data_IF_931721205524
#
_entry.id   IF_931721205524
#
_cell.length_a   1.000
_cell.length_b   1.000
_cell.length_c   1.000
_cell.angle_alpha   90.00
_cell.angle_beta   90.00
_cell.angle_gamma   90.00
#
_symmetry.space_group_name_H-M   'P 1'
#
loop_
_entity.id
_entity.type
_entity.pdbx_description
1 polymer ?
#
# COMPACT_ATOMS: atom_id res chain seq x y z
N UNK A 1 -20.15 6.38 3.30
CA UNK A 1 -19.34 5.79 1.87
C UNK A 1 -20.38 4.66 1.64
N UNK A 2 -21.04 5.08 0.39
CA UNK A 2 -21.56 3.70 -0.44
C UNK A 2 -21.09 2.58 -0.76
N UNK A 3 -21.13 1.43 -1.05
CA UNK A 3 -20.98 0.75 -1.81
C UNK A 3 -20.17 0.59 -3.02
N UNK A 4 -21.04 1.77 -3.83
CA UNK A 4 -20.17 1.88 -5.12
C UNK A 4 -18.93 3.14 -4.54
N UNK A 5 -19.19 3.54 -4.04
CA UNK A 5 -17.66 4.74 -3.51
C UNK A 5 -16.44 3.65 -3.17
N UNK A 6 -16.82 2.69 -1.93
CA UNK A 6 -16.16 1.68 -1.93
C UNK A 6 -15.23 1.31 -3.03
N UNK A 7 -16.16 0.48 -3.59
CA UNK A 7 -15.90 -0.34 -4.38
C UNK A 7 -15.00 0.45 -5.25
N UNK A 8 -15.03 1.65 -6.08
CA UNK A 8 -13.90 2.73 -7.03
C UNK A 8 -12.76 3.19 -6.34
N UNK A 9 -12.88 3.23 -5.10
CA UNK A 9 -11.52 3.51 -4.27
C UNK A 9 -10.64 2.40 -3.98
N UNK A 10 -11.43 1.23 -3.93
CA UNK A 10 -10.92 0.10 -3.67
C UNK A 10 -9.97 -0.64 -4.96
N UNK A 11 -10.75 -0.49 -6.08
CA UNK A 11 -10.30 -0.21 -7.42
C UNK A 11 -9.00 0.34 -8.14
N UNK A 12 -9.10 1.70 -7.39
CA UNK A 12 -8.20 2.85 -7.69
C UNK A 12 -7.03 2.14 -6.76
N UNK A 13 -7.29 2.15 -5.72
CA UNK A 13 -6.06 1.49 -4.37
C UNK A 13 -5.35 0.13 -5.21
N UNK A 14 -6.06 -0.89 -5.61
CA UNK A 14 -5.59 -1.78 -6.33
C UNK A 14 -4.62 -1.41 -7.29
N UNK A 15 -5.16 -0.66 -8.43
CA UNK A 15 -4.42 -0.49 -9.23
C UNK A 15 -3.25 0.35 -9.00
N UNK A 16 -3.06 1.05 -8.10
CA UNK A 16 -1.77 1.76 -7.18
C UNK A 16 -0.96 0.75 -7.01
N UNK A 17 -1.44 -0.52 -6.79
CA UNK A 17 -0.52 -1.22 -6.38
C UNK A 17 0.48 -1.96 -7.27
N UNK A 18 -1.11 -2.15 -8.10
CA UNK A 18 -0.21 -3.07 -8.71
C UNK A 18 0.82 -2.13 -10.26
N UNK A 19 0.65 -1.19 -9.62
CA UNK A 19 1.60 -0.10 -10.48
C UNK A 19 2.98 0.18 -9.73
N UNK A 20 2.91 0.03 -8.61
CA UNK A 20 4.12 0.32 -8.25
C UNK A 20 4.86 -0.61 -7.45
N UNK A 21 4.46 -2.46 -7.95
CA UNK A 21 4.60 -3.54 -7.50
C UNK A 21 5.65 -3.74 -9.42
N UNK A 22 4.46 -3.23 -10.39
CA UNK A 22 5.59 -2.96 -11.30
C UNK A 22 6.44 -2.47 -11.63
N UNK A 23 6.85 -1.17 -11.28
CA UNK A 23 7.90 -0.41 -11.18
C UNK A 23 8.63 -1.02 -10.62
N UNK A 24 8.86 -1.47 -9.50
CA UNK A 24 10.45 -2.29 -8.65
C UNK A 24 10.45 -3.22 -9.73
N UNK A 25 9.52 -3.66 -10.19
CA UNK A 25 10.20 -5.39 -10.65
C UNK A 25 10.64 -4.79 -12.02
N UNK A 26 10.10 -3.78 -12.35
CA UNK A 26 11.31 -3.37 -13.96
C UNK A 26 12.65 -2.46 -13.37
N UNK A 27 12.78 -1.86 -12.28
CA UNK A 27 13.96 -1.42 -11.82
C UNK A 27 14.94 -2.45 -11.28
N UNK A 28 13.97 -3.78 -11.20
CA UNK A 28 15.54 -5.37 -10.51
C UNK A 28 15.30 -5.61 -11.92
N UNK A 29 14.97 -5.41 -13.53
CA UNK A 29 15.12 -6.29 -14.29
C UNK A 29 14.36 -7.57 -14.26
N UNK A 30 13.39 -7.46 -13.87
CA UNK A 30 12.40 -8.63 -14.01
C UNK A 30 12.83 -9.46 -12.59
N UNK A 31 13.63 -9.57 -11.88
CA UNK A 31 13.99 -10.22 -10.91
C UNK A 31 13.06 -10.41 -10.42
N UNK A 32 12.07 -9.08 -9.41
CA UNK A 32 11.31 -9.61 -8.52
C UNK A 32 9.93 -10.51 -9.40
N UNK A 33 9.48 -10.54 -10.48
CA UNK A 33 9.09 -11.09 -10.98
C UNK A 33 9.28 -12.36 -10.91
N UNK A 34 10.14 -13.00 -11.29
CA UNK A 34 10.65 -14.31 -11.43
C UNK A 34 10.76 -15.30 -10.14
N UNK A 35 10.97 -14.10 -9.26
CA UNK A 35 10.69 -14.78 -7.53
C UNK A 35 9.05 -14.82 -7.23
N UNK A 36 8.52 -13.96 -7.94
CA UNK A 36 6.59 -14.18 -7.66
C UNK A 36 6.40 -15.41 -8.58
N UNK A 37 6.49 -15.53 -9.68
CA UNK A 37 6.26 -16.27 -10.25
C UNK A 37 6.94 -17.79 -10.12
N UNK A 38 8.02 -18.04 -9.72
CA UNK A 38 8.80 -19.22 -8.56
C UNK A 38 7.54 -19.88 -7.24
N UNK A 39 6.99 -18.85 -6.65
CA UNK A 39 6.40 -18.42 -5.49
C UNK A 39 5.08 -19.64 -6.03
N UNK A 40 4.76 -18.93 -7.03
CA UNK A 40 3.18 -19.20 -7.18
C UNK A 40 3.31 -20.85 -8.39
N UNK A 41 4.23 -20.60 -8.30
CA UNK A 41 4.07 -22.24 -9.02
C UNK A 41 4.72 -23.34 -7.94
N UNK A 42 5.42 -23.14 -7.31
CA UNK A 42 5.86 -24.10 -6.28
C UNK A 42 4.41 -24.26 -5.14
N UNK A 43 4.37 -22.81 -4.54
CA UNK A 43 3.02 -22.68 -3.83
C UNK A 43 2.76 -23.17 -2.56
N UNK A 44 4.06 -23.91 -2.30
CA UNK A 44 3.90 -24.94 -0.89
C UNK A 44 4.29 -24.17 0.51
N UNK A 45 3.78 -23.97 1.48
CA UNK A 45 3.90 -23.78 2.73
C UNK A 45 5.13 -23.83 3.50
N UNK A 46 5.50 -25.27 2.73
CA UNK A 46 6.74 -25.22 3.32
C UNK A 46 8.13 -24.78 3.23
N UNK A 47 7.91 -23.70 2.02
CA UNK A 47 8.85 -23.07 1.35
C UNK A 47 8.79 -21.92 2.38
N UNK A 48 8.78 -21.51 3.63
CA UNK A 48 8.92 -20.48 4.22
C UNK A 48 10.15 -19.95 4.64
N UNK A 49 11.26 -20.65 3.89
CA UNK A 49 12.88 -19.99 3.76
C UNK A 49 12.50 -19.33 2.03
N UNK A 50 12.25 -19.87 1.23
CA UNK A 50 12.07 -19.22 0.10
C UNK A 50 11.51 -17.96 -0.21
N UNK A 51 9.99 -17.99 0.76
CA UNK A 51 9.53 -16.51 0.79
C UNK A 51 10.23 -15.51 1.69
N UNK A 52 10.94 -15.88 2.48
CA UNK A 52 11.64 -15.50 3.40
C UNK A 52 12.95 -14.28 2.63
N UNK A 53 13.57 -15.38 2.14
CA UNK A 53 14.72 -15.07 1.08
C UNK A 53 13.88 -13.40 -0.35
N UNK A 54 12.98 -13.93 -0.81
CA UNK A 54 11.54 -13.15 -1.28
C UNK A 54 11.61 -12.19 -1.03
N UNK A 55 11.22 -12.58 0.41
CA UNK A 55 10.95 -10.59 0.80
C UNK A 55 11.95 -9.60 1.68
N UNK A 56 13.34 -10.24 1.84
CA UNK A 56 14.24 -9.83 2.00
C UNK A 56 14.79 -9.12 0.51
N UNK A 57 14.56 -9.59 -0.74
CA UNK A 57 15.08 -9.15 -2.12
C UNK A 57 14.19 -8.17 -2.08
N UNK A 58 12.94 -8.32 -1.94
CA UNK A 58 11.79 -7.09 -2.09
C UNK A 58 12.26 -5.82 -1.23
N UNK A 59 12.60 -5.67 0.12
CA UNK A 59 12.68 -5.10 1.39
C UNK A 59 13.69 -4.45 0.38
N UNK A 60 14.90 -5.09 -0.12
CA UNK A 60 16.52 -4.41 -0.36
C UNK A 60 16.12 -3.71 -2.14
N UNK A 61 15.61 -3.98 -2.45
CA UNK A 61 15.11 -3.61 -4.08
C UNK A 61 14.33 -2.12 -3.59
N UNK A 62 13.20 -2.16 -2.66
CA UNK A 62 12.50 -1.25 -2.36
C UNK A 62 13.42 0.27 -1.24
N UNK A 63 13.18 1.37 -1.66
CA UNK A 63 13.71 2.72 -0.84
C UNK A 63 12.41 2.34 -0.17
N UNK A 64 13.00 3.32 0.91
CA UNK A 64 12.15 3.49 2.12
C UNK A 64 10.89 4.03 1.97
N UNK A 65 10.66 5.43 0.91
CA UNK A 65 9.62 5.60 0.35
C UNK A 65 8.71 5.06 -0.37
N UNK A 66 9.38 3.69 -1.07
CA UNK A 66 8.47 2.83 -1.83
C UNK A 66 8.02 2.27 -0.70
N UNK A 67 8.75 1.57 0.27
CA UNK A 67 7.94 0.82 1.43
C UNK A 67 6.95 1.27 1.78
N UNK A 68 7.12 2.37 2.09
CA UNK A 68 6.19 3.38 3.10
C UNK A 68 4.91 3.75 2.37
N UNK A 69 4.87 3.80 0.70
CA UNK A 69 3.72 3.59 0.07
C UNK A 69 3.19 2.54 -0.33
N UNK A 70 3.65 1.33 -0.29
CA UNK A 70 3.23 0.00 -0.03
C UNK A 70 2.28 -0.23 0.87
N UNK A 71 2.85 -0.20 1.94
CA UNK A 71 2.23 -0.17 2.98
C UNK A 71 0.58 1.13 3.42
N UNK A 72 0.89 1.80 2.69
CA UNK A 72 -0.09 2.86 3.09
C UNK A 72 -1.16 2.93 2.41
N UNK A 73 -0.90 2.18 1.28
CA UNK A 73 -1.94 1.31 -0.01
C UNK A 73 -2.69 0.14 0.73
N UNK A 74 -1.68 -1.02 1.19
CA UNK A 74 -2.04 -2.33 2.20
C UNK A 74 -2.88 -1.94 3.09
N UNK A 75 -2.62 -0.63 4.14
CA UNK A 75 -3.15 -0.15 4.89
C UNK A 75 -4.80 0.07 4.14
N UNK A 76 -4.79 1.20 3.63
CA UNK A 76 -6.39 1.34 2.80
C UNK A 76 -7.04 0.38 2.69
N UNK A 77 -6.15 -0.47 2.10
CA UNK A 77 -7.01 -1.81 1.72
C UNK A 77 -8.10 -2.61 2.61
N UNK A 78 -7.25 -2.48 3.54
CA UNK A 78 -7.80 -3.20 4.89
C UNK A 78 -8.54 -2.32 5.41
N UNK A 79 -8.47 -1.15 5.54
CA UNK A 79 -9.56 0.01 5.93
C UNK A 79 -10.79 -0.33 4.91
N UNK A 80 -10.91 -0.34 4.02
CA UNK A 80 -12.13 -0.77 2.81
C UNK A 80 -12.48 -2.59 3.80
N UNK A 81 -11.58 -2.97 3.54
CA UNK A 81 -12.42 -4.12 3.80
C UNK A 81 -12.97 -3.84 5.61
N UNK A 82 -12.63 -3.67 6.78
CA UNK A 82 -12.81 -3.51 7.44
C UNK A 82 -14.45 -2.68 7.46
N UNK A 83 -14.71 -1.88 6.31
CA UNK A 83 -15.43 -0.75 6.51
C UNK A 83 -15.10 0.58 7.23
N UNK A 84 -13.92 0.90 7.11
CA UNK A 84 -13.64 2.09 8.29
C UNK A 84 -13.13 3.04 7.18
N UNK A 85 -12.74 2.88 5.95
CA UNK A 85 -12.44 3.53 5.08
C UNK A 85 -12.74 4.87 5.33
N UNK A 86 -11.76 5.98 4.93
CA UNK A 86 -12.20 7.33 4.83
C UNK A 86 -12.23 8.10 6.16
N UNK A 87 -11.86 7.65 7.23
CA UNK A 87 -11.59 7.90 9.13
C UNK A 87 -10.36 8.43 9.05
N UNK A 88 -9.64 9.52 9.62
CA UNK A 88 -8.43 9.79 10.05
C UNK A 88 -8.31 8.88 10.63
N UNK A 89 -6.63 8.39 10.98
CA UNK A 89 -6.02 7.50 11.99
C UNK A 89 -6.16 8.18 13.26
N UNK A 90 -5.92 9.04 13.48
CA UNK A 90 -5.65 10.03 14.58
C UNK A 90 -6.62 10.67 15.27
N UNK A 91 -7.02 11.43 14.93
CA UNK A 91 -8.55 12.13 15.25
C UNK A 91 -10.19 11.12 14.64
N UNK A 92 -9.93 10.48 14.23
CA UNK A 92 -11.43 9.89 13.91
C UNK A 92 -12.23 10.55 12.70
N UNK A 93 -12.02 11.67 12.62
CA UNK A 93 -13.07 12.30 11.77
C UNK A 93 -12.80 12.11 9.79
N UNK A 94 -13.99 12.14 9.33
CA UNK A 94 -13.67 12.17 7.79
C UNK A 94 -13.01 12.88 6.99
N UNK A 95 -11.95 12.49 6.24
CA UNK A 95 -10.90 13.00 5.83
C UNK A 95 -11.70 13.20 4.61
N UNK A 96 -11.77 14.40 3.83
CA UNK A 96 -12.06 15.45 2.40
C UNK A 96 -12.33 14.65 1.80
N UNK A 97 -13.59 14.34 0.90
CA UNK A 97 -13.48 13.30 -0.57
C UNK A 97 -12.27 13.97 -1.44
N UNK A 98 -12.10 14.83 -1.44
CA UNK A 98 -11.22 15.39 -2.46
C UNK A 98 -10.07 15.63 -2.18
N UNK A 99 -9.53 14.83 -1.12
CA UNK A 99 -8.31 14.59 -0.95
C UNK A 99 -8.26 13.10 -0.82
N UNK A 100 -9.24 11.97 -0.65
CA UNK A 100 -9.65 10.59 -0.85
C UNK A 100 -8.98 10.42 -2.43
N UNK A 101 -9.63 11.42 -3.10
CA UNK A 101 -9.46 11.16 -4.44
C UNK A 101 -8.27 11.59 -5.21
N UNK A 102 -7.04 12.82 -4.48
CA UNK A 102 -6.35 12.73 -4.68
C UNK A 102 -5.41 11.87 -4.67
N UNK A 103 -5.78 11.42 -3.15
CA UNK A 103 -4.47 10.32 -2.38
C UNK A 103 -5.13 9.18 -1.54
N UNK A 104 -5.67 8.50 -2.73
CA UNK A 104 -6.76 7.15 -1.73
C UNK A 104 -6.15 6.22 -0.42
N UNK A 105 -4.33 6.57 -0.97
CA UNK A 105 -3.88 5.91 0.43
C UNK A 105 -3.62 6.70 1.73
N UNK A 106 -3.72 7.71 1.79
CA UNK A 106 -4.24 8.77 2.84
C UNK A 106 -4.89 8.50 3.87
N UNK A 107 -3.77 7.90 4.88
CA UNK A 107 -4.13 7.49 6.34
C UNK A 107 -5.25 8.85 7.83
N UNK A 108 -4.88 9.73 7.34
CA UNK A 108 -5.00 11.03 7.95
C UNK A 108 -5.55 12.14 7.60
N UNK A 109 -6.58 13.14 8.09
CA UNK A 109 -6.85 14.59 7.63
C UNK A 109 -5.52 15.53 7.29
N UNK A 110 -5.91 16.44 6.44
CA UNK A 110 -5.24 17.39 6.41
C UNK A 110 -4.77 17.78 7.66
N UNK A 111 -5.24 18.25 8.47
CA UNK A 111 -4.62 18.78 9.43
C UNK A 111 -4.06 17.97 10.61
N UNK A 112 -4.39 16.81 10.71
CA UNK A 112 -3.60 15.65 11.48
C UNK A 112 -2.12 15.36 10.38
N UNK A 113 -2.11 14.95 9.21
CA UNK A 113 -1.01 15.20 8.72
C UNK A 113 -0.04 16.78 8.50
N UNK A 114 -0.91 17.27 9.02
CA UNK A 114 0.09 18.68 8.58
C UNK A 114 1.08 18.82 10.45
N UNK A 115 -0.09 18.66 11.28
CA UNK A 115 0.40 18.03 12.69
C UNK A 115 1.69 17.05 12.82
N UNK A 116 1.55 15.90 12.15
CA UNK A 116 2.58 15.15 11.93
C UNK A 116 3.88 15.70 11.48
N UNK A 117 3.80 16.88 10.22
CA UNK A 117 4.70 16.95 9.29
C UNK A 117 5.33 17.93 10.44
N UNK A 118 4.95 18.82 11.06
CA UNK A 118 5.48 19.69 12.18
C UNK A 118 6.24 18.90 13.57
N UNK A 119 5.96 18.23 13.66
CA UNK A 119 6.52 17.14 15.04
C UNK A 119 7.75 16.19 14.20
N UNK A 120 7.97 15.99 12.81
CA UNK A 120 8.99 15.41 12.80
C UNK A 120 9.90 16.10 11.60
N UNK A 121 9.64 17.12 11.34
CA UNK A 121 10.74 17.98 10.45
C UNK A 121 12.15 17.80 10.12
N UNK A 122 12.43 17.56 8.77
CA UNK A 122 13.48 17.19 8.35
C UNK A 122 14.48 18.29 8.04
#
# INVERSE_FOLDING_TARGET
MNKQQAHDFEQQLMGMRAALLAQIAEQRGGTVSRVEVAADHFGHPEDSGAQLASERELEFALGERELAELAAIEAALALLTAGTYGECADCGKRIAPARLHASPEAPRCIDCQEKVEHQHPV
#
